data_IF_565327138071
#
_entry.id   IF_565327138071
#
_cell.length_a   1.000
_cell.length_b   1.000
_cell.length_c   1.000
_cell.angle_alpha   90.00
_cell.angle_beta   90.00
_cell.angle_gamma   90.00
#
_symmetry.space_group_name_H-M   'P 1'
#
loop_
_entity.id
_entity.type
_entity.pdbx_description
1 polymer ?
#
# COMPACT_ATOMS: atom_id res chain seq x y z
N UNK A 1 -0.87 -6.22 14.72
CA UNK A 1 -2.47 -6.45 14.03
C UNK A 1 -1.61 -7.42 12.53
N UNK A 2 -0.33 -8.49 12.71
CA UNK A 2 -0.48 -9.47 11.95
C UNK A 2 -0.81 -10.73 11.48
N UNK A 3 -1.88 -10.93 11.63
CA UNK A 3 -2.58 -12.29 11.84
C UNK A 3 -4.01 -11.80 10.98
N UNK A 4 -4.57 -10.26 11.11
CA UNK A 4 -5.79 -10.67 10.66
C UNK A 4 -5.57 -9.75 8.93
N UNK A 5 -6.80 -10.61 8.01
CA UNK A 5 -6.62 -9.87 7.11
C UNK A 5 -7.24 -8.73 6.64
N UNK A 6 -6.41 -7.74 6.18
CA UNK A 6 -6.91 -6.69 5.68
C UNK A 6 -8.30 -6.13 4.66
N UNK A 7 -8.21 -7.22 3.99
CA UNK A 7 -9.19 -7.05 2.36
C UNK A 7 -9.98 -8.73 2.51
N UNK A 8 -10.91 -8.91 1.87
CA UNK A 8 -11.91 -10.05 2.42
C UNK A 8 -11.34 -11.29 1.12
N UNK A 9 -10.97 -12.42 1.67
CA UNK A 9 -10.22 -13.46 1.47
C UNK A 9 -10.86 -13.73 -0.30
N UNK A 10 -11.81 -13.77 -0.51
CA UNK A 10 -12.66 -14.33 -1.01
C UNK A 10 -12.51 -13.38 -2.85
N UNK A 11 -13.07 -12.56 -1.87
CA UNK A 11 -12.67 -10.79 -2.90
C UNK A 11 -11.05 -11.21 -3.54
N UNK A 12 -9.95 -11.25 -2.75
CA UNK A 12 -8.89 -11.32 -3.55
C UNK A 12 -8.85 -12.36 -4.29
N UNK A 13 -9.04 -13.74 -4.21
CA UNK A 13 -9.38 -14.80 -4.91
C UNK A 13 -9.76 -14.40 -6.36
N UNK A 14 -11.16 -13.84 -6.00
CA UNK A 14 -11.79 -13.46 -7.05
C UNK A 14 -10.69 -12.34 -8.03
N UNK A 15 -10.02 -11.62 -7.27
CA UNK A 15 -8.77 -10.47 -7.95
C UNK A 15 -8.17 -11.05 -9.41
N UNK A 16 -8.04 -12.52 -7.91
CA UNK A 16 -6.69 -13.37 -8.79
C UNK A 16 -7.21 -13.84 -10.14
N UNK A 17 -8.43 -14.56 -9.94
CA UNK A 17 -9.19 -15.02 -11.51
C UNK A 17 -9.13 -13.99 -12.22
N UNK A 18 -9.84 -12.86 -12.34
CA UNK A 18 -9.58 -11.97 -12.97
C UNK A 18 -8.51 -11.03 -13.70
N UNK A 19 -7.43 -11.12 -12.86
CA UNK A 19 -6.28 -10.85 -13.47
C UNK A 19 -5.70 -11.69 -14.35
N UNK A 20 -5.94 -13.72 -14.04
CA UNK A 20 -5.53 -14.28 -15.13
C UNK A 20 -6.41 -14.65 -16.27
N UNK A 21 -7.39 -14.18 -15.70
CA UNK A 21 -8.21 -14.20 -17.55
C UNK A 21 -7.97 -12.72 -18.21
N UNK A 22 -7.56 -12.08 -17.95
CA UNK A 22 -7.08 -10.40 -18.65
C UNK A 22 -5.72 -10.95 -19.17
N UNK A 23 -5.03 -11.62 -18.62
CA UNK A 23 -3.52 -11.76 -19.06
C UNK A 23 -3.36 -13.18 -19.80
N UNK A 24 -4.67 -13.79 -19.62
CA UNK A 24 -4.59 -15.64 -21.08
C UNK A 24 -4.18 -15.53 -21.88
N UNK A 25 -3.62 -14.26 -22.88
CA UNK A 25 -2.86 -13.85 -24.16
C UNK A 25 -1.38 -14.15 -23.99
N UNK A 26 -1.52 -13.86 -22.77
CA UNK A 26 0.18 -13.73 -22.31
C UNK A 26 0.82 -15.47 -22.34
N UNK A 27 -0.21 -16.46 -22.00
CA UNK A 27 0.35 -18.14 -21.65
C UNK A 27 1.18 -18.03 -20.73
N UNK A 28 0.99 -16.95 -19.74
CA UNK A 28 2.16 -16.89 -18.59
C UNK A 28 1.98 -18.43 -17.42
N UNK A 29 3.16 -19.37 -17.12
CA UNK A 29 3.46 -20.24 -16.03
C UNK A 29 2.80 -19.72 -15.07
N UNK A 30 2.39 -18.83 -14.31
CA UNK A 30 2.78 -17.98 -13.33
C UNK A 30 3.20 -16.19 -13.18
N UNK A 31 2.49 -15.91 -11.99
CA UNK A 31 3.24 -14.48 -11.67
C UNK A 31 3.72 -14.07 -10.27
N UNK A 32 4.64 -13.42 -10.16
CA UNK A 32 5.40 -12.83 -9.12
C UNK A 32 4.91 -11.75 -8.84
N UNK A 33 4.38 -11.35 -7.48
CA UNK A 33 4.44 -9.39 -6.97
C UNK A 33 5.04 -9.43 -5.69
N UNK A 34 5.54 -8.31 -5.80
CA UNK A 34 6.42 -7.74 -4.62
C UNK A 34 5.71 -6.10 -3.95
N UNK A 35 5.44 -5.72 -5.00
CA UNK A 35 4.77 -4.28 -4.67
C UNK A 35 3.66 -4.59 -3.32
N UNK A 36 3.81 -3.95 -2.45
CA UNK A 36 3.21 -4.28 -0.98
C UNK A 36 1.60 -3.85 -1.12
N UNK A 37 1.38 -2.88 -2.15
CA UNK A 37 -0.20 -2.83 -2.70
C UNK A 37 -0.93 -3.79 -3.26
N UNK A 38 0.00 -4.51 -4.19
CA UNK A 38 -0.41 -5.53 -4.97
C UNK A 38 -0.24 -6.79 -4.37
N UNK A 39 0.07 -7.22 -3.26
CA UNK A 39 0.39 -8.78 -2.45
C UNK A 39 -0.89 -7.82 -1.82
N UNK A 40 -1.09 -6.81 -0.68
CA UNK A 40 -2.62 -6.81 -0.79
C UNK A 40 -3.01 -7.36 -1.32
N UNK A 41 -3.42 -6.32 -2.18
CA UNK A 41 -4.85 -6.51 -3.46
C UNK A 41 -5.23 -8.31 -3.83
N UNK A 42 -4.22 -9.24 -3.82
CA UNK A 42 -4.06 -10.73 -4.41
C UNK A 42 -4.21 -11.51 -3.48
N UNK A 43 -3.85 -10.94 -1.90
CA UNK A 43 -3.89 -12.09 -0.61
C UNK A 43 -3.91 -12.05 0.31
N UNK A 44 -4.58 -10.51 0.48
CA UNK A 44 -5.23 -9.70 2.09
C UNK A 44 -4.40 -9.05 2.60
N UNK A 45 -3.15 -9.18 2.74
CA UNK A 45 -2.36 -8.45 3.49
C UNK A 45 -1.67 -7.56 3.53
N UNK A 46 -0.79 -7.11 4.19
CA UNK A 46 0.04 -5.65 3.68
C UNK A 46 1.18 -5.44 5.06
N UNK A 47 2.23 -5.59 4.75
CA UNK A 47 2.98 -4.90 5.69
C UNK A 47 3.37 -3.52 5.55
N UNK A 48 4.30 -3.19 6.82
CA UNK A 48 5.18 -1.74 6.76
C UNK A 48 6.14 -1.52 5.38
N UNK A 49 6.42 -0.61 4.90
CA UNK A 49 7.04 -0.46 4.11
C UNK A 49 9.09 -0.92 4.02
N UNK A 50 9.23 -1.39 5.92
CA UNK A 50 10.37 -1.88 5.75
C UNK A 50 10.37 -2.90 5.95
N UNK A 51 9.41 -3.98 5.04
CA UNK A 51 9.63 -5.32 5.18
C UNK A 51 8.82 -5.39 3.78
N UNK A 52 9.70 -6.78 2.83
CA UNK A 52 9.91 -6.90 1.79
C UNK A 52 8.74 -8.26 1.20
N UNK A 53 7.52 -8.48 1.72
CA UNK A 53 6.84 -9.50 1.54
C UNK A 53 6.57 -9.59 -0.34
N UNK A 54 6.15 -11.11 -0.61
CA UNK A 54 6.12 -11.20 -1.95
C UNK A 54 4.79 -12.50 -1.83
N UNK A 55 4.30 -12.43 -3.34
CA UNK A 55 3.34 -13.48 -3.36
C UNK A 55 3.98 -14.04 -4.90
N UNK A 56 3.30 -15.28 -5.25
CA UNK A 56 3.94 -16.22 -6.56
C UNK A 56 2.05 -16.89 -6.31
N UNK A 57 1.95 -16.93 -7.56
CA UNK A 57 0.52 -17.50 -7.74
C UNK A 57 1.19 -18.11 -9.32
N UNK A 58 0.65 -19.55 -9.53
CA UNK A 58 0.56 -20.68 -10.66
C UNK A 58 -0.91 -20.34 -11.41
N UNK A 59 -0.76 -20.28 -12.98
CA UNK A 59 -2.04 -20.27 -13.58
C UNK A 59 -2.79 -21.07 -13.06
N UNK A 60 -2.87 -22.22 -12.97
CA UNK A 60 -3.49 -23.69 -12.49
C UNK A 60 -3.59 -24.50 -11.42
N UNK A 61 -2.84 -23.55 -10.48
CA UNK A 61 -2.02 -24.92 -9.20
C UNK A 61 -1.64 -24.00 -8.14
N UNK A 62 -1.24 -23.96 -7.22
CA UNK A 62 -1.11 -23.52 -5.83
C UNK A 62 -0.80 -21.92 -6.00
N UNK A 63 -1.31 -21.07 -4.86
CA UNK A 63 -0.30 -19.55 -4.99
C UNK A 63 0.24 -19.79 -3.51
N UNK A 64 1.56 -19.09 -3.38
CA UNK A 64 2.04 -18.62 -2.32
C UNK A 64 1.96 -17.14 -1.85
N UNK A 65 1.94 -17.51 -0.46
CA UNK A 65 2.91 -15.66 0.21
C UNK A 65 3.77 -16.41 1.21
N UNK A 66 4.68 -15.43 0.73
CA UNK A 66 6.50 -15.38 1.54
C UNK A 66 6.37 -13.70 2.33
N UNK A 67 6.17 -14.20 3.60
CA UNK A 67 5.80 -12.88 4.64
C UNK A 67 7.35 -12.73 5.78
N UNK A 68 7.60 -11.66 6.31
CA UNK A 68 8.23 -11.42 7.05
C UNK A 68 7.56 -12.05 8.45
N UNK A 69 8.77 -13.23 9.52
CA UNK A 69 9.31 -13.04 10.68
C UNK A 69 8.46 -14.38 11.00
N UNK A 70 6.57 -14.04 10.43
CA UNK A 70 5.80 -15.21 11.41
C UNK A 70 4.79 -15.34 10.27
N UNK A 71 4.36 -16.98 9.89
CA UNK A 71 3.16 -16.78 9.13
C UNK A 71 1.62 -16.26 9.73
N UNK A 72 1.29 -15.74 8.70
CA UNK A 72 -0.49 -14.89 8.85
C UNK A 72 -1.72 -16.38 9.05
N UNK A 73 -2.36 -16.28 9.97
CA UNK A 73 -3.34 -17.54 9.67
C UNK A 73 -4.25 -17.78 8.87
N UNK A 74 -4.51 -16.96 8.59
CA UNK A 74 -5.36 -16.90 6.81
C UNK A 74 -4.60 -16.05 5.83
N UNK A 75 -4.78 -16.16 4.46
CA UNK A 75 -4.64 -15.83 3.69
C UNK A 75 -5.49 -16.25 2.17
N UNK A 76 -5.32 -14.94 1.03
CA UNK A 76 -5.53 -15.91 0.12
C UNK A 76 -4.84 -16.66 -0.83
N UNK A 77 -4.22 -17.60 -0.29
CA UNK A 77 -3.68 -18.52 -1.00
C UNK A 77 -3.59 -19.66 -0.36
N UNK A 78 -2.52 -20.65 -1.18
CA UNK A 78 -2.60 -21.77 -0.10
C UNK A 78 -1.44 -22.70 0.47
N UNK A 79 -0.28 -21.83 0.69
CA UNK A 79 1.02 -21.68 1.02
C UNK A 79 1.16 -20.46 1.80
N UNK A 80 1.40 -20.34 2.77
CA UNK A 80 2.05 -19.37 3.78
C UNK A 80 3.37 -19.53 4.36
N UNK A 81 4.61 -19.32 3.92
CA UNK A 81 5.80 -19.32 4.03
C UNK A 81 6.93 -18.23 4.69
N UNK A 82 7.03 -17.77 5.96
CA UNK A 82 7.87 -17.24 6.87
C UNK A 82 9.27 -16.70 5.82
N UNK A 83 9.91 -15.42 6.20
CA UNK A 83 11.33 -15.35 5.93
C UNK A 83 12.07 -14.68 7.23
N UNK A 84 13.29 -14.66 7.58
CA UNK A 84 13.57 -14.21 8.39
C UNK A 84 13.96 -12.93 8.00
N UNK A 85 13.20 -11.60 8.30
CA UNK A 85 13.47 -10.05 8.82
C UNK A 85 14.54 -9.62 9.47
N UNK A 86 15.17 -10.65 10.15
CA UNK A 86 16.05 -9.34 11.14
C UNK A 86 16.84 -10.66 11.41
N UNK A 87 18.36 -9.90 11.57
CA UNK A 87 19.20 -11.04 11.83
C UNK A 87 19.21 -11.37 13.59
N UNK A 88 19.23 -9.75 14.18
CA UNK A 88 19.54 -9.63 15.94
C UNK A 88 18.62 -8.39 16.10
N UNK A 89 17.63 -8.42 16.59
CA UNK A 89 17.04 -7.11 17.23
C UNK A 89 16.57 -6.05 16.27
N UNK A 90 17.51 -4.86 16.19
CA UNK A 90 16.64 -3.83 14.92
C UNK A 90 17.45 -4.55 13.89
N UNK A 91 18.81 -4.76 13.50
CA UNK A 91 19.65 -5.36 12.45
C UNK A 91 18.82 -6.22 11.79
N UNK A 92 18.32 -5.55 10.44
CA UNK A 92 18.25 -6.17 8.90
C UNK A 92 18.68 -6.84 8.14
N UNK A 93 18.11 -8.09 7.96
CA UNK A 93 18.33 -9.02 6.48
C UNK A 93 18.34 -8.56 5.33
N UNK A 94 18.93 -8.58 4.30
CA UNK A 94 18.67 -8.22 3.02
C UNK A 94 17.44 -9.11 3.24
N UNK A 95 16.09 -8.32 2.38
CA UNK A 95 14.71 -8.94 3.03
C UNK A 95 14.26 -9.21 1.35
N UNK A 96 15.06 -8.88 0.43
CA UNK A 96 14.27 -9.19 -0.89
C UNK A 96 15.22 -10.75 -1.33
N UNK A 97 16.64 -10.73 -0.61
CA UNK A 97 16.65 -11.86 -0.71
C UNK A 97 16.41 -12.93 -0.13
N UNK A 98 16.07 -12.86 0.99
CA UNK A 98 15.33 -13.90 2.12
C UNK A 98 14.45 -14.25 1.53
N UNK A 99 13.29 -13.02 0.92
CA UNK A 99 12.27 -13.66 0.76
C UNK A 99 12.40 -14.38 -0.77
N UNK A 100 13.04 -14.21 -1.77
CA UNK A 100 13.27 -14.44 -2.88
C UNK A 100 13.97 -16.13 -2.65
N UNK A 101 14.83 -16.86 -1.44
CA UNK A 101 15.55 -17.88 -1.10
C UNK A 101 14.01 -19.06 -1.08
N UNK A 102 13.19 -17.81 -0.16
CA UNK A 102 11.84 -18.83 0.16
C UNK A 102 10.96 -19.46 -0.91
N UNK A 103 10.96 -18.35 -2.25
CA UNK A 103 10.49 -18.35 -3.10
C UNK A 103 11.00 -19.79 -3.93
N UNK A 104 12.22 -19.70 -3.60
CA UNK A 104 13.24 -20.28 -4.60
C UNK A 104 13.30 -22.11 -4.42
N UNK A 105 13.02 -22.23 -3.10
CA UNK A 105 12.62 -23.26 -2.09
C UNK A 105 10.82 -23.80 -2.72
N UNK A 106 10.15 -23.26 -2.69
CA UNK A 106 9.19 -23.10 -3.80
C UNK A 106 8.92 -23.69 -5.12
N UNK A 107 9.61 -22.90 -5.58
CA UNK A 107 9.88 -23.28 -6.76
C UNK A 107 10.61 -24.78 -7.66
N UNK A 108 11.29 -24.97 -6.66
CA UNK A 108 11.77 -26.46 -6.76
C UNK A 108 11.14 -27.62 -6.64
N UNK A 109 10.18 -27.65 -5.97
CA UNK A 109 8.76 -28.55 -6.32
C UNK A 109 8.01 -28.66 -7.17
N UNK A 110 8.49 -27.62 -8.49
CA UNK A 110 7.42 -27.34 -9.52
C UNK A 110 7.95 -27.40 -10.82
N UNK A 111 7.10 -27.41 -11.85
CA UNK A 111 7.62 -27.40 -13.27
C UNK A 111 8.15 -26.05 -13.32
N UNK A 112 9.04 -26.03 -14.00
CA UNK A 112 9.73 -24.69 -14.90
C UNK A 112 9.68 -23.60 -15.04
N UNK A 113 9.20 -22.34 -14.60
CA UNK A 113 8.06 -21.87 -15.47
C UNK A 113 9.23 -20.97 -16.42
N UNK A 114 9.10 -21.03 -17.38
CA UNK A 114 9.27 -20.19 -18.49
C UNK A 114 8.79 -19.21 -18.67
N UNK A 115 7.42 -18.61 -18.89
CA UNK A 115 6.90 -17.47 -19.46
C UNK A 115 6.61 -16.72 -17.58
N UNK A 116 7.23 -15.77 -17.25
CA UNK A 116 6.71 -15.02 -15.68
C UNK A 116 6.40 -14.13 -15.86
N UNK A 117 5.17 -13.47 -15.03
CA UNK A 117 4.49 -12.29 -15.24
C UNK A 117 5.45 -11.39 -13.90
N UNK A 118 5.44 -10.72 -14.07
CA UNK A 118 6.40 -9.83 -12.54
C UNK A 118 6.01 -8.06 -13.19
N UNK A 119 6.58 -7.45 -11.61
CA UNK A 119 6.41 -6.09 -11.90
C UNK A 119 7.57 -5.41 -12.27
N UNK A 120 7.68 -5.28 -13.43
CA UNK A 120 8.85 -4.30 -13.56
C UNK A 120 9.38 -3.31 -13.15
N UNK A 121 8.73 -2.66 -12.69
CA UNK A 121 8.77 -1.59 -11.81
C UNK A 121 9.74 -1.87 -10.68
N UNK A 122 8.91 -2.74 -10.15
CA UNK A 122 9.08 -3.17 -8.79
C UNK A 122 9.95 -4.79 -8.17
N UNK A 123 9.97 -5.54 -9.72
CA UNK A 123 10.40 -6.91 -8.90
C UNK A 123 12.27 -7.06 -8.89
N UNK A 124 12.65 -7.44 -7.78
CA UNK A 124 14.00 -6.95 -7.87
C UNK A 124 14.99 -8.14 -8.61
N UNK A 125 16.38 -7.84 -8.83
CA UNK A 125 16.95 -8.64 -9.00
C UNK A 125 16.88 -10.50 -8.48
N UNK A 126 16.88 -10.17 -7.07
CA UNK A 126 17.00 -11.66 -6.29
C UNK A 126 15.99 -13.08 -7.21
N UNK A 127 14.61 -12.33 -7.04
CA UNK A 127 13.70 -12.86 -7.74
C UNK A 127 13.82 -13.42 -9.24
N UNK A 128 14.08 -12.20 -10.19
CA UNK A 128 14.35 -13.06 -11.59
C UNK A 128 15.39 -14.01 -12.05
N UNK A 129 16.56 -13.81 -10.53
CA UNK A 129 17.38 -15.10 -11.22
C UNK A 129 16.89 -16.54 -10.69
N UNK A 130 15.86 -16.52 -9.80
CA UNK A 130 15.11 -17.72 -9.83
C UNK A 130 14.72 -18.42 -10.87
N UNK A 131 14.23 -17.74 -12.05
CA UNK A 131 13.59 -18.19 -13.60
C UNK A 131 14.68 -18.00 -14.80
N UNK A 132 15.65 -19.01 -14.79
CA UNK A 132 16.98 -18.80 -15.43
C UNK A 132 16.08 -19.24 -16.68
N UNK A 133 16.52 -18.08 -18.27
CA UNK A 133 15.75 -18.62 -19.29
C UNK A 133 14.66 -18.43 -19.45
N UNK A 134 13.63 -17.88 -18.50
CA UNK A 134 12.27 -17.08 -18.45
C UNK A 134 12.23 -15.78 -19.13
N UNK A 135 11.19 -16.15 -20.22
CA UNK A 135 10.93 -14.41 -20.52
C UNK A 135 10.00 -13.70 -19.45
N UNK A 136 10.28 -12.54 -19.23
CA UNK A 136 9.03 -11.60 -18.52
C UNK A 136 8.38 -10.78 -19.24
N UNK A 137 6.96 -11.11 -18.55
CA UNK A 137 6.09 -10.38 -18.85
C UNK A 137 5.52 -9.45 -17.88
N UNK A 138 5.70 -7.87 -18.36
CA UNK A 138 5.24 -6.67 -16.96
C UNK A 138 3.14 -7.09 -16.84
N UNK A 139 3.01 -7.64 -16.04
CA UNK A 139 1.90 -7.31 -15.42
C UNK A 139 1.18 -5.96 -15.13
N UNK A 140 2.13 -5.29 -14.64
CA UNK A 140 1.46 -3.75 -13.61
C UNK A 140 0.48 -2.97 -14.46
N UNK A 141 0.79 -2.90 -16.28
CA UNK A 141 -0.78 -2.17 -16.32
C UNK A 141 -2.14 -3.25 -16.79
N UNK A 142 -1.70 -4.18 -16.35
CA UNK A 142 -3.08 -5.00 -16.16
C UNK A 142 -3.47 -4.77 -15.12
N UNK A 143 -2.80 -5.33 -13.91
CA UNK A 143 -2.88 -4.75 -12.24
C UNK A 143 -3.57 -3.12 -11.90
N UNK A 144 -2.79 -2.33 -12.63
CA UNK A 144 -3.27 -0.97 -12.79
C UNK A 144 -4.54 -0.55 -13.04
N UNK A 145 -5.12 -0.99 -14.12
CA UNK A 145 -6.74 -1.03 -14.83
C UNK A 145 -6.87 -1.76 -14.38
N UNK A 146 -6.93 -3.13 -13.48
CA UNK A 146 -7.86 -4.09 -12.57
C UNK A 146 -8.31 -3.02 -11.54
N UNK A 147 -7.25 -2.03 -10.85
CA UNK A 147 -7.80 -2.01 -9.41
C UNK A 147 -7.93 -0.50 -9.68
N UNK A 148 -8.73 0.26 -10.75
CA UNK A 148 -9.09 1.28 -11.20
C UNK A 148 -10.60 1.01 -10.41
N UNK A 149 -11.03 -0.06 -11.20
CA UNK A 149 -12.91 -0.59 -10.53
C UNK A 149 -12.76 -1.12 -9.02
N UNK A 150 -13.46 -0.37 -8.02
CA UNK A 150 -13.20 -1.00 -6.38
C UNK A 150 -14.14 -2.15 -6.23
N UNK A 151 -13.59 -3.32 -5.57
CA UNK A 151 -14.56 -3.91 -4.62
C UNK A 151 -15.61 -3.52 -3.74
N UNK A 152 -16.24 -3.99 -3.11
CA UNK A 152 -16.96 -3.82 -1.95
C UNK A 152 -16.12 -3.34 -0.68
N UNK A 153 -15.22 -4.25 -0.65
CA UNK A 153 -14.23 -4.67 0.57
C UNK A 153 -13.22 -3.69 0.69
N UNK A 154 -13.03 -3.18 -0.65
CA UNK A 154 -11.97 -1.99 -1.06
C UNK A 154 -12.71 -0.37 -0.33
N UNK A 155 -13.95 -0.41 -0.98
CA UNK A 155 -14.55 0.67 -0.93
C UNK A 155 -15.34 0.91 0.52
N UNK A 156 -15.25 0.07 1.46
CA UNK A 156 -15.48 0.37 3.04
C UNK A 156 -14.07 0.46 3.32
N UNK A 157 -12.64 0.41 3.67
CA UNK A 157 -11.46 1.10 3.41
C UNK A 157 -11.47 2.56 2.75
N UNK A 158 -11.56 2.74 1.87
CA UNK A 158 -11.90 3.94 1.10
C UNK A 158 -12.78 4.70 1.98
N UNK A 159 -13.93 4.52 2.24
CA UNK A 159 -14.77 5.62 2.80
C UNK A 159 -14.25 5.71 4.49
N UNK A 160 -13.47 4.41 5.18
CA UNK A 160 -12.74 4.73 6.33
C UNK A 160 -11.66 6.28 6.27
N UNK A 161 -10.85 5.82 4.92
CA UNK A 161 -10.02 6.73 4.77
C UNK A 161 -10.48 8.31 4.73
N UNK A 162 -11.98 8.46 3.67
CA UNK A 162 -12.81 9.88 3.57
C UNK A 162 -13.28 10.14 4.80
N UNK A 163 -13.80 9.87 6.05
CA UNK A 163 -14.01 9.87 7.20
C UNK A 163 -13.13 10.38 8.13
N UNK A 164 -11.84 10.10 7.61
CA UNK A 164 -10.56 10.63 8.64
C UNK A 164 -10.07 11.78 8.11
N UNK A 165 -10.26 11.97 6.50
CA UNK A 165 -10.12 13.23 5.72
C UNK A 165 -11.08 14.44 6.29
N UNK A 166 -12.38 14.01 6.34
CA UNK A 166 -13.09 14.80 7.14
C UNK A 166 -13.50 15.22 8.07
N UNK A 167 -13.28 14.60 9.06
CA UNK A 167 -12.15 14.81 10.53
C UNK A 167 -10.81 15.80 10.47
N UNK A 168 -10.06 15.44 9.91
CA UNK A 168 -8.97 16.51 9.23
C UNK A 168 -9.65 18.04 8.78
N UNK A 169 -10.31 18.04 7.92
CA UNK A 169 -10.90 19.41 8.01
C UNK A 169 -11.22 20.08 8.79
N UNK A 170 -12.56 19.29 9.69
CA UNK A 170 -13.56 19.65 10.98
C UNK A 170 -12.37 20.57 11.40
N UNK A 171 -11.35 19.63 12.36
CA UNK A 171 -10.23 20.10 13.04
C UNK A 171 -9.41 21.50 12.50
N UNK A 172 -9.13 21.55 10.88
CA UNK A 172 -8.47 22.49 10.29
C UNK A 172 -9.50 23.76 10.62
N UNK A 173 -10.85 23.29 10.10
CA UNK A 173 -11.60 25.08 10.74
C UNK A 173 -11.41 25.61 11.50
N UNK A 174 -11.34 25.36 12.75
CA UNK A 174 -11.18 25.18 13.74
C UNK A 174 -10.18 25.90 14.41
N UNK A 175 -8.74 25.37 13.96
CA UNK A 175 -7.69 25.82 14.34
C UNK A 175 -6.94 26.87 13.37
N UNK A 176 -7.32 27.07 12.45
CA UNK A 176 -6.94 28.40 11.28
C UNK A 176 -7.37 29.54 11.98
N UNK A 177 -6.32 30.13 12.28
CA UNK A 177 -6.42 31.76 12.44
C UNK A 177 -4.36 32.22 12.72
N UNK A 178 -4.80 33.37 12.65
CA UNK A 178 -3.67 34.56 12.37
C UNK A 178 -2.71 34.19 13.52
N UNK A 179 -1.42 33.63 13.49
CA UNK A 179 -0.27 33.20 14.57
C UNK A 179 -0.50 31.87 14.51
N UNK A 180 -1.27 31.11 14.29
CA UNK A 180 -1.01 29.45 14.50
C UNK A 180 -0.03 29.23 13.44
N UNK A 181 0.36 28.06 14.36
CA UNK A 181 2.15 27.61 13.49
C UNK A 181 1.48 26.59 12.90
N UNK A 182 1.46 26.19 11.72
CA UNK A 182 1.71 25.08 10.75
C UNK A 182 1.76 23.77 11.27
N UNK A 183 3.24 23.72 11.81
CA UNK A 183 3.61 22.31 12.63
C UNK A 183 2.11 21.98 13.38
N UNK A 184 1.91 22.20 14.28
CA UNK A 184 0.58 22.24 15.30
C UNK A 184 -0.49 22.09 14.62
N UNK A 185 -1.06 22.88 13.50
CA UNK A 185 -1.96 22.63 12.88
C UNK A 185 -1.99 21.08 11.95
N UNK A 186 -0.62 20.83 11.54
CA UNK A 186 -0.30 19.66 11.16
C UNK A 186 -0.49 18.28 11.73
N UNK A 187 0.24 18.71 13.15
CA UNK A 187 0.16 17.20 14.18
C UNK A 187 -1.49 16.81 14.79
N UNK A 188 -2.34 18.18 15.22
CA UNK A 188 -3.76 18.00 15.41
C UNK A 188 -4.47 17.43 14.00
N UNK A 189 -4.19 17.69 13.08
CA UNK A 189 -4.99 16.76 11.36
C UNK A 189 -4.26 15.54 11.71
N UNK A 190 -3.08 15.55 12.25
CA UNK A 190 -3.01 13.62 12.39
C UNK A 190 -3.66 12.82 13.77
N UNK A 191 -3.71 13.46 14.87
CA UNK A 191 -4.18 13.27 15.93
C UNK A 191 -5.64 12.61 15.18
N UNK A 192 -6.43 13.82 14.57
CA UNK A 192 -8.08 14.13 13.90
C UNK A 192 -7.80 12.79 13.31
N UNK A 193 -6.86 12.14 12.27
CA UNK A 193 -7.56 11.68 11.57
C UNK A 193 -7.21 9.71 12.26
N UNK A 194 -5.70 9.65 13.07
CA UNK A 194 -5.65 8.28 13.99
C UNK A 194 -6.83 7.93 14.64
N UNK A 195 -7.36 9.41 15.49
CA UNK A 195 -8.76 9.26 16.31
C UNK A 195 -9.97 8.74 15.64
N UNK A 196 -9.95 8.81 14.16
CA UNK A 196 -11.53 8.57 13.42
C UNK A 196 -10.97 7.19 12.93
N UNK A 197 -9.79 7.03 12.75
CA UNK A 197 -9.31 5.47 12.28
C UNK A 197 -9.12 4.66 13.12
N UNK A 198 -9.08 5.07 14.57
CA UNK A 198 -9.26 4.11 16.12
C UNK A 198 -7.51 2.65 15.75
N UNK A 199 -6.68 3.48 14.96
CA UNK A 199 -5.64 2.89 14.60
C UNK A 199 -4.70 3.99 13.94
N UNK A 200 -2.93 3.34 13.45
CA UNK A 200 -2.15 4.46 12.98
C UNK A 200 -2.65 4.41 11.40
N UNK A 201 -2.05 5.41 10.46
CA UNK A 201 -2.41 5.63 9.45
C UNK A 201 -1.09 4.67 8.68
N UNK A 202 -1.92 4.27 7.54
CA UNK A 202 -0.32 3.83 6.69
C UNK A 202 -0.26 4.83 5.67
N UNK A 203 -0.10 5.82 5.75
CA UNK A 203 -0.22 7.65 4.75
C UNK A 203 -0.36 8.56 5.08
N UNK A 204 -0.38 9.92 4.83
CA UNK A 204 -0.76 10.89 5.27
C UNK A 204 -0.55 11.82 3.57
N UNK A 205 -1.08 13.14 3.56
CA UNK A 205 -1.31 13.98 2.57
C UNK A 205 -0.14 14.09 2.45
N UNK A 206 -0.10 15.47 1.24
CA UNK A 206 1.36 16.13 0.67
C UNK A 206 1.20 17.08 1.08
N UNK A 207 0.38 18.18 1.02
CA UNK A 207 0.79 19.50 1.23
C UNK A 207 -0.06 20.01 2.63
N UNK A 208 0.73 20.99 3.43
CA UNK A 208 0.49 21.20 5.05
C UNK A 208 0.62 22.93 4.96
N UNK A 209 1.04 23.59 3.78
CA UNK A 209 1.61 24.72 4.09
C UNK A 209 0.66 26.06 3.30
N UNK A 210 0.66 27.11 4.53
CA UNK A 210 0.14 28.18 4.52
C UNK A 210 1.10 29.40 3.79
N UNK A 211 -0.02 30.45 3.27
CA UNK A 211 1.19 31.36 2.38
C UNK A 211 1.97 30.78 0.92
N UNK A 212 2.20 29.56 0.32
CA UNK A 212 2.37 29.02 -0.45
C UNK A 212 1.21 28.19 -0.94
N UNK A 213 2.52 27.68 -2.45
CA UNK A 213 1.17 26.40 -3.45
C UNK A 213 1.48 25.58 -2.86
N UNK A 214 1.97 24.89 -1.67
CA UNK A 214 1.68 23.49 -1.27
C UNK A 214 3.54 23.67 -0.46
N UNK A 215 3.21 22.01 -0.16
CA UNK A 215 4.59 21.41 0.37
C UNK A 215 4.22 21.41 2.12
N UNK A 216 5.36 20.42 2.49
CA UNK A 216 5.38 19.85 4.10
C UNK A 216 4.67 21.03 5.15
N UNK A 217 4.88 21.15 6.08
CA UNK A 217 4.21 21.77 7.37
C UNK A 217 5.78 22.35 7.71
N UNK A 218 5.79 23.63 7.68
CA UNK A 218 7.15 24.58 8.43
C UNK A 218 7.30 25.18 9.56
N UNK A 219 7.64 25.50 10.19
CA UNK A 219 7.60 25.70 11.94
C UNK A 219 7.75 27.89 11.52
N UNK A 220 6.63 27.60 10.87
CA UNK A 220 5.87 29.27 10.17
C UNK A 220 4.78 29.63 10.69
N UNK A 221 4.27 30.86 11.45
CA UNK A 221 2.92 31.11 11.70
C UNK A 221 2.24 31.51 10.87
N UNK A 222 0.59 31.40 10.60
CA UNK A 222 0.26 32.20 9.86
C UNK A 222 -0.31 33.37 9.89
N UNK A 223 0.10 34.02 8.37
CA UNK A 223 -0.67 35.62 8.68
C UNK A 223 -2.06 35.70 7.81
N UNK A 224 -2.81 36.64 8.29
CA UNK A 224 -3.98 36.88 8.11
C UNK A 224 -4.06 37.40 6.70
N UNK A 225 -5.27 37.26 5.99
CA UNK A 225 -5.47 36.24 4.12
C UNK A 225 -4.37 35.52 3.62
N UNK A 226 -3.75 34.92 4.11
CA UNK A 226 -2.75 33.94 4.08
C UNK A 226 -4.19 32.49 3.29
N UNK A 227 -4.00 31.76 2.38
CA UNK A 227 -4.42 30.90 2.01
C UNK A 227 -3.74 29.29 2.39
N UNK A 228 -4.20 28.29 2.85
CA UNK A 228 -3.91 27.37 3.95
C UNK A 228 -4.10 26.33 2.70
N UNK A 229 -3.32 25.58 1.83
CA UNK A 229 -3.46 24.87 1.12
C UNK A 229 -3.51 23.31 1.98
N UNK A 230 -4.01 22.54 1.77
CA UNK A 230 -4.39 21.11 2.44
C UNK A 230 -4.60 20.47 1.55
N UNK A 231 -3.71 19.33 1.47
CA UNK A 231 -3.79 18.27 0.04
C UNK A 231 -3.62 16.91 1.10
N UNK A 232 -5.02 16.77 1.89
CA UNK A 232 -5.01 15.58 3.08
C UNK A 232 -5.39 14.68 1.89
N UNK A 233 -4.62 13.09 2.78
CA UNK A 233 -4.58 11.85 2.13
C UNK A 233 -3.91 10.81 3.06
N UNK A 234 -4.74 10.95 3.98
CA UNK A 234 -4.99 10.26 5.34
C UNK A 234 -5.00 9.01 4.38
N UNK A 235 -4.43 7.97 4.56
CA UNK A 235 -4.55 6.12 4.67
C UNK A 235 -4.56 5.10 5.56
N UNK A 236 -6.11 4.62 5.34
CA UNK A 236 -6.81 3.54 6.24
C UNK A 236 -6.49 2.21 5.94
N UNK A 237 -5.30 1.69 6.26
CA UNK A 237 -4.80 0.52 5.60
C UNK A 237 -4.58 -0.09 4.07
N UNK A 238 -3.67 0.97 3.68
CA UNK A 238 -3.45 1.16 2.58
C UNK A 238 -3.90 2.06 1.49
N UNK A 239 -5.04 2.23 1.65
CA UNK A 239 -6.27 2.91 0.65
C UNK A 239 -6.50 4.27 1.46
N UNK A 240 -6.07 5.38 0.45
CA UNK A 240 -5.43 6.79 0.77
C UNK A 240 -7.30 7.60 -0.10
N UNK A 241 -7.40 8.70 0.78
CA UNK A 241 -8.42 9.38 0.51
C UNK A 241 -7.67 10.66 -0.18
N UNK A 242 -7.96 10.75 -1.45
CA UNK A 242 -6.93 12.15 -1.88
C UNK A 242 -7.96 12.95 -1.83
N UNK A 243 -8.14 14.27 -1.04
CA UNK A 243 -8.83 15.47 -1.46
C UNK A 243 -7.98 16.45 -1.02
N UNK A 244 -8.22 17.95 -1.99
CA UNK A 244 -7.10 19.40 -1.07
C UNK A 244 -8.43 20.24 -1.58
N UNK A 245 -7.74 21.41 -0.17
CA UNK A 245 -9.13 22.17 -0.27
C UNK A 245 -7.74 23.56 0.00
N UNK A 246 -7.91 24.65 -0.05
CA UNK A 246 -7.35 25.49 0.60
C UNK A 246 -8.49 26.41 1.61
N UNK A 247 -7.80 27.12 2.29
CA UNK A 247 -8.70 27.26 3.24
C UNK A 247 -8.19 29.18 3.87
N UNK A 248 -9.21 30.01 3.58
CA UNK A 248 -8.81 31.31 4.25
C UNK A 248 -8.21 31.26 5.60
N UNK A 249 -7.35 32.03 6.32
CA UNK A 249 -6.34 31.38 7.84
C UNK A 249 -7.85 32.91 8.10
N UNK A 250 -7.85 33.43 7.84
CA UNK A 250 -8.45 35.02 8.66
C UNK A 250 -10.57 34.40 8.30
N UNK A 251 -10.78 33.37 7.08
CA UNK A 251 -12.38 33.32 6.30
C UNK A 251 -12.40 34.17 5.71
N UNK A 252 -11.70 35.16 4.82
CA UNK A 252 -11.57 36.14 3.89
C UNK A 252 -10.49 35.89 3.13
N UNK A 253 -10.85 35.24 1.69
CA UNK A 253 -9.90 35.86 0.68
C UNK A 253 -9.34 36.99 0.49
N UNK A 254 -8.11 37.49 0.28
CA UNK A 254 -7.72 38.35 0.24
C UNK A 254 -7.64 38.25 -2.01
#
# INVERSE_FOLDING_TARGET
MNGIPLLDLDACRSRRRRLFDRLAAERLDGLVVVMPEHVQYLTGHRWDFRFAPLAAFTTAGPALLVCPDKPVEQAAVDDVRPYEAKWRSTLRNDQGEAAARVLGQWLAARPTWRRVGVEFSACPPHVTRLFAGAEFVDIEPVLLRQRRRKDPDELALLRRAIAAAGAMYDTAREMLAPGGNELDVFSALQAAAVSSCGEMLTGTGNDYACGMRGGPPRDRACAAGDLYILDLGPAYRGYFADTSRAIAVNRQAT
#
